data_IF_768152947701
#
_entry.id   IF_768152947701
#
_cell.length_a   1.000
_cell.length_b   1.000
_cell.length_c   1.000
_cell.angle_alpha   90.00
_cell.angle_beta   90.00
_cell.angle_gamma   90.00
#
_symmetry.space_group_name_H-M   'P 1'
#
loop_
_entity.id
_entity.type
_entity.pdbx_description
1 polymer ?
#
# COMPACT_ATOMS: atom_id res chain seq x y z
N UNK A 1 -7.87 20.46 2.75
CA UNK A 1 -8.82 19.34 2.32
C UNK A 1 -7.27 18.44 1.30
N UNK A 2 -7.17 17.36 1.47
CA UNK A 2 -6.67 16.26 0.46
C UNK A 2 -6.70 16.94 -0.89
N UNK A 3 -5.55 16.44 -1.70
CA UNK A 3 -5.34 16.92 -2.85
C UNK A 3 -5.66 15.65 -3.86
N UNK A 4 -5.17 14.36 -3.21
CA UNK A 4 -4.87 13.05 -3.78
C UNK A 4 -5.24 11.82 -3.13
N UNK A 5 -5.17 10.84 -3.52
CA UNK A 5 -5.38 9.66 -2.78
C UNK A 5 -3.93 8.56 -3.18
N UNK A 6 -2.92 7.92 -3.09
CA UNK A 6 -2.00 7.31 -2.79
C UNK A 6 -2.08 5.72 -2.58
N UNK A 7 -2.18 4.89 -2.79
CA UNK A 7 -2.41 3.61 -2.64
C UNK A 7 -0.79 2.80 -2.85
N UNK A 8 -0.55 2.45 -1.62
CA UNK A 8 0.67 1.69 -2.11
C UNK A 8 0.75 0.14 -2.10
N UNK A 9 1.69 -0.48 -2.86
CA UNK A 9 1.77 -2.03 -3.71
C UNK A 9 2.06 -2.87 -2.55
N UNK A 10 1.76 -4.32 -2.38
CA UNK A 10 2.34 -4.59 -1.54
C UNK A 10 2.70 -6.74 -2.11
N UNK A 11 3.07 -6.25 -2.97
CA UNK A 11 3.31 -7.55 -4.02
C UNK A 11 1.95 -8.36 -4.68
N UNK A 12 3.00 -9.00 -5.59
CA UNK A 12 1.53 -9.38 -6.38
C UNK A 12 1.68 -11.13 -6.16
N UNK A 13 0.32 -11.77 -6.42
CA UNK A 13 0.32 -13.36 -6.70
C UNK A 13 0.57 -13.53 -7.98
N UNK A 14 1.57 -14.35 -8.81
CA UNK A 14 2.03 -14.92 -9.76
C UNK A 14 0.64 -15.97 -10.66
N UNK A 15 0.55 -15.99 -11.85
CA UNK A 15 0.14 -16.84 -12.75
C UNK A 15 -1.16 -17.42 -12.22
N UNK A 16 -1.95 -16.76 -11.64
CA UNK A 16 -3.00 -17.69 -11.10
C UNK A 16 -4.20 -17.89 -12.45
N UNK A 17 -4.06 -19.15 -12.49
CA UNK A 17 -4.99 -19.73 -13.28
C UNK A 17 -6.56 -19.06 -13.77
N UNK A 18 -6.84 -18.52 -12.69
CA UNK A 18 -8.56 -18.10 -13.23
C UNK A 18 -8.27 -17.03 -13.62
N UNK A 19 -7.27 -16.17 -13.43
CA UNK A 19 -7.50 -14.91 -14.07
C UNK A 19 -6.47 -14.94 -15.52
N UNK A 20 -5.68 -16.15 -15.60
CA UNK A 20 -4.67 -15.61 -16.77
C UNK A 20 -3.89 -14.91 -16.83
N UNK A 21 -3.47 -14.28 -15.30
CA UNK A 21 -1.87 -13.23 -15.18
C UNK A 21 -2.21 -12.97 -13.91
N UNK A 22 -0.52 -12.16 -14.10
CA UNK A 22 -0.53 -11.68 -12.64
C UNK A 22 -1.72 -10.86 -12.16
N UNK A 23 -2.25 -11.18 -10.20
CA UNK A 23 -2.74 -10.19 -9.25
C UNK A 23 -2.21 -9.97 -8.37
N UNK A 24 -2.95 -8.36 -8.13
CA UNK A 24 -2.29 -8.32 -6.67
C UNK A 24 -2.90 -9.14 -5.63
N UNK A 25 -1.68 -9.13 -4.76
CA UNK A 25 -2.15 -9.88 -3.13
C UNK A 25 -2.94 -9.65 -2.47
N UNK A 26 -3.92 -10.31 -1.75
CA UNK A 26 -4.91 -10.48 -1.00
C UNK A 26 -4.95 -8.97 -0.52
N UNK A 27 -3.64 -8.34 0.49
CA UNK A 27 -3.39 -7.07 1.32
C UNK A 27 -3.45 -6.05 -0.08
N UNK A 28 -3.12 -6.23 -1.20
CA UNK A 28 -2.88 -5.31 -2.31
C UNK A 28 -4.55 -4.80 -2.51
N UNK A 29 -5.90 -6.09 -2.41
CA UNK A 29 -7.10 -5.99 -3.07
C UNK A 29 -7.60 -5.42 -2.18
N UNK A 30 -7.26 -5.45 -0.60
CA UNK A 30 -7.83 -4.80 0.66
C UNK A 30 -7.84 -3.23 0.64
N UNK A 31 -6.28 -2.91 0.16
CA UNK A 31 -5.89 -1.69 0.15
C UNK A 31 -6.63 -1.09 -1.25
N UNK A 32 -6.91 -1.46 -2.13
CA UNK A 32 -7.59 -1.18 -2.98
C UNK A 32 -9.14 -0.76 -3.24
N UNK A 33 -9.76 -1.83 -2.49
CA UNK A 33 -11.10 -1.46 -2.10
C UNK A 33 -11.59 -0.51 -1.13
N UNK A 34 -10.45 -0.52 -0.23
CA UNK A 34 -10.47 0.95 0.76
C UNK A 34 -10.43 2.12 -0.27
N UNK A 35 -9.05 2.32 -0.86
CA UNK A 35 -8.96 3.69 -1.75
C UNK A 35 -10.09 3.53 -2.33
N UNK A 36 -10.30 2.77 -3.11
CA UNK A 36 -11.72 2.55 -4.38
C UNK A 36 -13.13 3.45 -3.24
N UNK A 37 -13.15 3.18 -2.15
CA UNK A 37 -14.50 3.63 -1.23
C UNK A 37 -14.58 5.16 -1.12
N UNK A 38 -12.68 5.42 -1.01
CA UNK A 38 -12.32 6.83 -0.79
C UNK A 38 -12.45 7.52 -1.51
N UNK A 39 -12.20 7.32 -2.78
CA UNK A 39 -12.11 8.13 -3.92
C UNK A 39 -13.66 8.23 -4.63
N UNK A 40 -14.57 7.58 -4.16
CA UNK A 40 -16.11 7.16 -4.69
C UNK A 40 -16.26 8.43 -4.06
N UNK A 41 -16.33 8.36 -2.77
CA UNK A 41 -17.01 9.38 -1.47
C UNK A 41 -16.26 10.85 -1.56
N UNK A 42 -14.81 11.02 -1.69
CA UNK A 42 -14.22 12.28 -1.89
C UNK A 42 -14.15 12.96 -3.58
N UNK A 43 -14.25 12.15 -4.26
CA UNK A 43 -13.50 12.65 -5.79
C UNK A 43 -12.48 13.11 -6.08
N UNK A 44 -11.32 12.68 -5.01
CA UNK A 44 -10.47 12.78 -5.53
C UNK A 44 -9.50 12.01 -6.27
N UNK A 45 -8.55 12.05 -7.47
CA UNK A 45 -8.00 11.44 -7.87
C UNK A 45 -6.93 10.51 -7.30
N UNK A 46 -6.28 9.60 -7.74
CA UNK A 46 -5.89 8.25 -7.36
C UNK A 46 -4.11 7.75 -7.98
N UNK A 47 -3.58 7.73 -7.16
CA UNK A 47 -1.97 7.10 -7.59
C UNK A 47 -2.20 6.01 -7.20
N UNK A 48 -1.58 5.12 -7.81
CA UNK A 48 -1.16 3.55 -7.22
C UNK A 48 0.87 3.94 -7.70
N UNK A 49 1.47 3.43 -6.77
CA UNK A 49 3.15 3.21 -5.94
C UNK A 49 3.33 1.81 -6.27
N UNK A 50 3.99 0.90 -6.99
CA UNK A 50 4.68 -0.20 -6.78
C UNK A 50 5.74 -0.31 -8.11
N UNK A 51 6.81 -1.03 -8.02
CA UNK A 51 7.48 -0.79 -9.36
C UNK A 51 7.41 -2.42 -9.73
N UNK A 52 8.29 -2.93 -10.66
CA UNK A 52 8.57 -4.16 -11.13
C UNK A 52 8.85 -4.80 -9.67
N UNK A 53 8.22 -6.39 -9.18
CA UNK A 53 8.64 -7.15 -8.53
C UNK A 53 9.59 -8.01 -8.78
N UNK A 54 10.88 -8.39 -8.58
CA UNK A 54 11.76 -9.30 -9.51
C UNK A 54 12.19 -8.84 -11.27
N UNK A 55 11.92 -7.77 -11.47
CA UNK A 55 12.03 -6.92 -12.46
C UNK A 55 11.22 -7.36 -13.84
N UNK A 56 9.65 -8.30 -13.50
CA UNK A 56 9.06 -8.40 -14.53
C UNK A 56 7.96 -7.96 -14.54
N UNK A 57 7.23 -7.02 -16.07
CA UNK A 57 5.69 -6.60 -15.90
C UNK A 57 4.58 -7.32 -15.93
N UNK A 58 4.12 -6.94 -15.03
CA UNK A 58 3.48 -5.42 -15.36
C UNK A 58 3.91 -5.12 -13.76
N UNK A 59 4.14 -4.18 -13.48
CA UNK A 59 4.37 -3.33 -12.40
C UNK A 59 3.23 -3.72 -11.09
N UNK A 60 3.47 -3.67 -10.24
CA UNK A 60 2.44 -3.33 -8.74
C UNK A 60 1.51 -2.42 -9.08
N UNK A 61 2.16 -1.08 -9.28
CA UNK A 61 0.86 -0.11 -9.51
C UNK A 61 0.33 -0.64 -10.60
N UNK A 62 1.09 -0.91 -12.06
CA UNK A 62 -0.11 -1.28 -12.95
C UNK A 62 -1.10 -2.58 -12.42
N UNK A 63 -1.21 -3.41 -11.84
CA UNK A 63 -1.79 -4.54 -11.50
C UNK A 63 -2.87 -3.87 -10.45
N UNK A 64 -2.26 -2.65 -9.83
CA UNK A 64 -3.53 -2.15 -8.89
C UNK A 64 -4.42 -0.87 -9.72
N UNK A 65 -3.98 -0.30 -10.75
CA UNK A 65 -4.73 0.18 -11.69
C UNK A 65 -6.13 -0.58 -11.98
N UNK A 66 -5.56 -1.74 -13.12
CA UNK A 66 -6.19 -2.55 -13.20
C UNK A 66 -7.39 -3.04 -12.88
N UNK A 67 -7.31 -3.22 -11.51
CA UNK A 67 -8.36 -3.91 -10.79
C UNK A 67 -8.82 -2.86 -10.00
N UNK A 68 -8.36 -1.87 -10.09
CA UNK A 68 -9.34 -0.95 -9.96
C UNK A 68 -10.06 0.05 -10.46
N UNK A 69 -9.69 0.06 -12.17
CA UNK A 69 -10.80 -0.06 -12.61
C UNK A 69 -11.97 -1.00 -13.14
N UNK A 70 -10.99 -2.48 -13.07
CA UNK A 70 -12.07 -3.53 -13.81
C UNK A 70 -13.42 -3.79 -12.53
N UNK A 71 -12.46 -4.07 -11.71
CA UNK A 71 -13.31 -4.63 -10.14
C UNK A 71 -14.30 -3.25 -9.34
N UNK A 72 -13.32 -1.81 -9.52
CA UNK A 72 -14.17 -1.02 -8.41
C UNK A 72 -14.53 0.17 -9.40
N UNK A 73 -14.70 0.06 -10.65
CA UNK A 73 -14.98 1.20 -11.46
C UNK A 73 -14.34 3.06 -11.12
N UNK A 74 -13.16 2.37 -10.62
CA UNK A 74 -12.23 3.45 -10.03
C UNK A 74 -10.95 3.82 -11.31
N UNK A 75 -10.59 5.07 -12.24
CA UNK A 75 -9.70 5.43 -12.53
C UNK A 75 -8.49 6.15 -12.29
N UNK A 76 -7.60 5.21 -12.17
CA UNK A 76 -6.35 6.30 -11.60
C UNK A 76 -5.53 6.27 -12.78
N UNK A 77 -5.19 7.92 -11.99
CA UNK A 77 -4.71 9.08 -12.74
C UNK A 77 -3.56 8.93 -13.06
N UNK A 78 -2.49 8.49 -11.95
CA UNK A 78 -1.01 8.58 -11.85
C UNK A 78 -0.64 7.19 -11.27
N UNK A 79 0.51 6.67 -11.94
CA UNK A 79 1.11 5.31 -11.61
C UNK A 79 2.46 5.54 -11.72
N UNK A 80 3.38 5.23 -10.32
CA UNK A 80 4.69 5.42 -9.93
C UNK A 80 4.80 3.86 -10.22
N UNK A 81 6.05 3.83 -10.91
CA UNK A 81 6.27 2.02 -11.34
C UNK A 81 8.03 1.53 -11.44
N UNK A 82 8.29 2.33 -10.53
CA UNK A 82 10.14 2.16 -10.15
C UNK A 82 10.38 1.73 -9.08
N UNK A 83 9.72 2.27 -8.15
CA UNK A 83 9.57 1.69 -6.56
C UNK A 83 10.03 0.78 -6.52
N UNK A 84 11.12 0.50 -5.62
CA UNK A 84 11.77 -1.17 -5.00
C UNK A 84 10.86 -0.93 -3.45
N UNK A 85 11.15 0.13 -2.59
CA UNK A 85 10.93 0.21 -0.95
C UNK A 85 10.01 1.34 -0.97
N UNK A 86 9.65 1.23 0.46
CA UNK A 86 8.58 2.30 0.59
C UNK A 86 9.09 3.92 0.94
N UNK A 87 10.30 4.10 0.85
CA UNK A 87 11.40 5.03 0.83
C UNK A 87 11.14 5.90 -0.61
N UNK A 88 11.21 4.62 -1.57
CA UNK A 88 11.19 4.87 -3.34
C UNK A 88 9.73 5.29 -3.80
N UNK A 89 8.97 4.63 -3.12
CA UNK A 89 7.56 4.85 -3.07
C UNK A 89 7.10 6.35 -2.98
N UNK A 90 7.35 7.37 -2.03
CA UNK A 90 7.31 8.19 -1.15
C UNK A 90 8.35 9.26 -1.75
N UNK A 91 9.26 8.59 -2.26
CA UNK A 91 10.01 9.82 -3.09
C UNK A 91 10.12 9.89 -4.72
N UNK A 92 9.69 8.62 -5.08
CA UNK A 92 9.12 8.65 -6.72
C UNK A 92 7.76 9.09 -7.00
N UNK A 93 6.59 9.04 -5.65
CA UNK A 93 5.31 9.52 -5.76
C UNK A 93 5.68 11.04 -5.84
N UNK A 94 6.64 11.77 -4.73
CA UNK A 94 7.11 13.15 -4.76
C UNK A 94 7.20 13.46 -6.27
N UNK A 95 8.24 13.06 -6.89
CA UNK A 95 8.44 13.34 -8.27
C UNK A 95 7.42 13.61 -9.69
N UNK A 96 6.39 12.88 -9.22
CA UNK A 96 4.96 13.11 -9.94
C UNK A 96 4.00 13.95 -9.67
N UNK A 97 3.80 13.99 -8.24
CA UNK A 97 2.84 15.18 -7.56
C UNK A 97 3.16 16.72 -6.72
N UNK A 98 4.21 16.70 -6.38
CA UNK A 98 4.67 17.71 -6.15
C UNK A 98 5.02 18.82 -6.96
N UNK A 99 5.14 18.24 -8.31
CA UNK A 99 5.70 19.58 -9.64
C UNK A 99 3.99 19.84 -9.66
N UNK A 100 3.14 19.00 -9.59
CA UNK A 100 1.87 19.37 -10.19
C UNK A 100 0.53 20.25 -9.04
N UNK A 101 1.85 20.48 -8.04
CA UNK A 101 1.19 21.76 -6.82
C UNK A 101 0.61 20.90 -5.51
N UNK A 102 -0.02 19.52 -5.90
CA UNK A 102 -0.15 18.33 -5.41
C UNK A 102 0.79 17.82 -3.84
N UNK A 103 0.39 18.42 -2.35
CA UNK A 103 1.22 18.51 -1.12
C UNK A 103 0.41 17.76 -0.24
N UNK A 104 -1.16 17.55 0.02
CA UNK A 104 -1.82 16.79 0.81
C UNK A 104 -2.22 15.85 0.24
N UNK A 105 -1.71 14.85 0.65
CA UNK A 105 -2.11 13.74 0.10
C UNK A 105 -2.73 11.89 1.29
N UNK A 106 -3.83 11.82 0.87
CA UNK A 106 -4.22 10.59 1.64
C UNK A 106 -3.64 9.13 1.37
N UNK A 107 -2.85 8.37 2.38
CA UNK A 107 -1.23 7.28 1.94
C UNK A 107 -2.66 5.94 2.35
N UNK A 108 -2.58 5.27 1.50
CA UNK A 108 -3.64 4.23 1.94
C UNK A 108 -2.49 2.83 1.85
N UNK A 109 -2.52 2.08 2.91
CA UNK A 109 -1.72 1.33 3.47
C UNK A 109 -2.34 0.15 4.85
N UNK A 110 -1.72 -0.67 5.01
CA UNK A 110 -2.13 -1.17 6.28
C UNK A 110 -1.63 -0.58 7.75
N UNK A 111 -2.53 -0.80 8.12
CA UNK A 111 -2.17 -0.36 9.88
C UNK A 111 -0.84 -0.66 10.27
N UNK A 112 -0.12 -1.74 10.43
CA UNK A 112 0.79 -2.18 10.57
C UNK A 112 2.18 -1.54 9.83
N UNK A 113 1.86 -1.08 8.74
CA UNK A 113 2.32 -0.62 7.68
C UNK A 113 2.87 0.73 7.92
N UNK A 114 1.24 1.23 7.87
CA UNK A 114 0.99 2.78 7.96
C UNK A 114 2.36 3.84 8.97
N UNK A 115 3.17 3.48 10.03
CA UNK A 115 4.12 4.16 10.50
C UNK A 115 4.98 4.92 9.68
N UNK A 116 5.64 3.64 9.29
CA UNK A 116 6.71 3.77 8.17
C UNK A 116 6.75 4.18 6.81
N UNK A 117 5.39 4.38 6.42
CA UNK A 117 4.67 4.98 5.22
C UNK A 117 4.71 6.33 5.05
N UNK A 118 4.31 6.96 6.45
CA UNK A 118 3.71 8.17 6.94
C UNK A 118 4.78 9.19 6.91
N UNK A 119 6.28 8.26 8.13
CA UNK A 119 7.51 8.84 7.83
C UNK A 119 8.45 9.10 6.33
N UNK A 120 7.84 8.09 5.50
CA UNK A 120 8.71 8.05 4.54
C UNK A 120 7.97 9.27 3.81
N UNK A 121 7.01 9.48 3.43
CA UNK A 121 5.93 10.65 2.42
C UNK A 121 6.11 11.46 3.17
N UNK A 122 5.90 11.92 4.76
CA UNK A 122 6.53 13.28 4.94
C UNK A 122 7.93 13.31 4.93
N UNK A 123 8.71 12.93 4.73
CA UNK A 123 10.30 12.87 4.63
C UNK A 123 10.20 13.55 3.18
N UNK A 124 9.65 12.51 2.16
CA UNK A 124 9.49 13.48 0.36
C UNK A 124 8.74 14.81 0.27
N UNK A 125 8.45 15.05 1.37
CA UNK A 125 7.34 16.73 1.48
C UNK A 125 6.65 16.62 1.00
N UNK A 126 5.64 15.28 1.73
CA UNK A 126 4.05 15.59 1.50
C UNK A 126 3.31 15.97 3.20
N UNK A 127 2.49 16.44 3.03
CA UNK A 127 1.44 16.25 4.37
C UNK A 127 0.28 15.07 3.95
N UNK A 128 0.72 14.28 5.51
CA UNK A 128 0.16 13.13 4.59
C UNK A 128 -1.34 12.76 5.56
N UNK A 129 -2.28 12.29 5.02
CA UNK A 129 -3.63 12.17 5.54
C UNK A 129 -3.79 10.41 5.97
N UNK A 130 -3.33 9.75 7.25
CA UNK A 130 -3.55 8.47 7.09
C UNK A 130 -4.64 7.54 7.09
N UNK A 131 -4.48 6.60 5.74
CA UNK A 131 -5.86 5.83 5.90
C UNK A 131 -5.55 4.37 6.34
N UNK A 132 -5.38 4.41 7.19
CA UNK A 132 -4.80 2.92 7.81
C UNK A 132 -6.10 1.86 7.27
N UNK A 133 -5.71 0.34 6.63
CA UNK A 133 -6.74 -0.46 6.18
C UNK A 133 -5.84 -1.94 7.41
N UNK A 134 -6.94 -2.74 7.10
CA UNK A 134 -6.49 -4.12 7.52
C UNK A 134 -5.44 -4.09 8.92
N UNK A 135 -5.81 -3.56 10.10
CA UNK A 135 -5.83 -4.11 11.44
C UNK A 135 -5.81 -5.70 12.14
N UNK A 136 -5.04 -5.61 12.56
CA UNK A 136 -4.61 -6.65 13.64
C UNK A 136 -5.69 -6.80 14.65
N UNK A 137 -7.09 -7.14 14.53
CA UNK A 137 -8.00 -7.56 15.67
C UNK A 137 -7.25 -8.70 16.64
N UNK A 138 -7.27 -8.54 18.06
CA UNK A 138 -7.47 -9.76 18.52
C UNK A 138 -8.81 -10.12 18.52
N UNK A 139 -8.88 -11.44 18.03
CA UNK A 139 -9.90 -11.94 17.86
C UNK A 139 -10.43 -12.96 19.37
N UNK A 140 -10.94 -12.55 19.94
CA UNK A 140 -11.37 -13.34 21.31
C UNK A 140 -12.23 -14.87 21.58
N UNK A 141 -12.58 -14.96 20.26
CA UNK A 141 -13.32 -16.34 20.08
C UNK A 141 -12.39 -17.36 19.62
N UNK A 142 -10.95 -17.43 20.06
CA UNK A 142 -9.92 -18.20 19.58
C UNK A 142 -10.24 -19.57 20.52
N UNK A 143 -10.31 -20.35 19.73
CA UNK A 143 -10.47 -22.19 20.61
C UNK A 143 -9.19 -21.86 21.94
N UNK A 144 -9.73 -22.42 23.51
CA UNK A 144 -8.64 -22.71 24.29
C UNK A 144 -7.90 -20.87 24.49
N UNK A 145 -8.50 -19.94 24.55
CA UNK A 145 -8.26 -18.74 24.36
C UNK A 145 -6.63 -18.40 24.23
N UNK A 146 -6.57 -18.73 22.70
CA UNK A 146 -5.04 -18.28 22.01
C UNK A 146 -3.87 -19.23 22.25
N UNK A 147 -4.14 -20.62 22.81
CA UNK A 147 -3.21 -21.16 23.58
C UNK A 147 -2.52 -21.90 22.24
N UNK A 148 -3.57 -22.63 21.66
CA UNK A 148 -2.94 -23.11 20.15
C UNK A 148 -2.34 -21.91 19.20
N UNK A 149 -0.93 -22.61 19.07
CA UNK A 149 -0.57 -22.07 17.97
C UNK A 149 -0.94 -22.06 16.39
N UNK A 150 -1.51 -20.96 15.96
CA UNK A 150 -2.27 -20.74 14.50
C UNK A 150 -1.25 -19.85 13.50
N UNK A 151 -1.20 -20.36 12.33
CA UNK A 151 -0.24 -20.42 11.34
C UNK A 151 -0.84 -18.40 10.78
N UNK A 152 -2.09 -17.74 10.79
CA UNK A 152 -2.10 -16.73 11.06
C UNK A 152 -1.30 -15.96 12.11
N UNK A 153 -1.20 -16.41 13.19
CA UNK A 153 -0.51 -15.03 14.56
C UNK A 153 0.93 -15.56 14.07
N UNK A 154 1.79 -16.49 13.37
CA UNK A 154 2.87 -16.37 12.90
C UNK A 154 3.33 -15.72 12.11
N UNK A 155 2.49 -15.70 10.85
CA UNK A 155 2.05 -15.24 9.49
C UNK A 155 2.11 -13.04 10.23
N UNK A 156 1.23 -13.12 11.31
CA UNK A 156 0.83 -11.75 11.66
C UNK A 156 2.71 -11.25 12.20
N UNK A 157 3.32 -12.04 13.33
CA UNK A 157 4.16 -11.69 14.09
C UNK A 157 5.59 -11.52 12.96
N UNK A 158 5.81 -12.34 12.10
CA UNK A 158 6.63 -12.00 11.01
C UNK A 158 6.59 -10.39 10.61
N UNK A 159 5.33 -10.30 9.69
CA UNK A 159 5.06 -8.84 9.64
C UNK A 159 5.28 -7.67 10.71
N UNK A 160 4.76 -7.97 11.66
CA UNK A 160 5.36 -6.95 12.88
C UNK A 160 6.98 -6.58 13.22
N UNK A 161 7.54 -8.09 12.73
CA UNK A 161 8.92 -8.12 12.92
C UNK A 161 9.71 -7.61 11.78
N UNK A 162 9.12 -7.22 10.71
CA UNK A 162 9.25 -6.48 9.48
C UNK A 162 9.47 -5.40 9.49
N UNK A 163 8.39 -4.93 9.72
CA UNK A 163 8.17 -3.40 10.35
C UNK A 163 8.76 -2.77 11.08
N UNK A 164 9.64 -3.31 12.39
CA UNK A 164 9.82 -2.77 13.69
C UNK A 164 11.73 -2.85 12.66
N UNK A 165 11.72 -3.78 12.17
CA UNK A 165 13.39 -3.55 11.71
C UNK A 165 13.46 -2.47 10.90
N UNK A 166 12.52 -2.49 9.96
CA UNK A 166 12.19 -1.42 8.86
C UNK A 166 12.48 -0.03 9.54
N UNK A 167 11.41 0.49 10.66
CA UNK A 167 11.18 1.83 11.18
C UNK A 167 12.67 1.80 11.82
N UNK A 168 13.54 0.85 12.45
CA UNK A 168 14.78 1.52 12.68
C UNK A 168 15.95 1.80 11.60
N UNK A 169 15.29 1.01 10.57
CA UNK A 169 16.43 1.19 9.65
C UNK A 169 16.53 2.46 8.62
N UNK A 170 15.05 2.56 7.95
CA UNK A 170 14.90 4.02 7.26
C UNK A 170 15.02 5.24 8.33
N UNK A 171 15.21 5.77 9.09
CA UNK A 171 15.79 6.71 9.69
C UNK A 171 17.14 6.91 9.61
N UNK A 172 17.86 5.72 9.70
CA UNK A 172 19.56 4.95 9.41
C UNK A 172 20.29 5.34 8.08
N UNK A 173 19.60 4.85 6.79
CA UNK A 173 19.51 4.59 5.86
C UNK A 173 19.44 5.57 4.80
N UNK A 174 18.24 6.22 4.76
CA UNK A 174 17.55 7.42 4.50
C UNK A 174 17.44 8.76 5.19
N UNK A 175 18.65 9.30 5.44
CA UNK A 175 18.38 10.59 5.62
C UNK A 175 19.06 11.01 5.18
#
# INVERSE_FOLDING_TARGET
RADAIVVLGSGRERGDPAWGSDQPTGIGLERQRYAARLAKASGLPVLTTGGLHYGSPPSEAQLMADSLRDDCGVQVRWKEEQSRTTWENAKMTADILLPLGIKRVVVVTNGWHMPRSVWSFEKAGFEVVPAPVGFFSADNARPLGGWMPEYKAFWQSGLLINEAVGQIAYPLFYR
#
